data_IF_027161693815
#
_entry.id   IF_027161693815
#
_cell.length_a   1.000
_cell.length_b   1.000
_cell.length_c   1.000
_cell.angle_alpha   90.00
_cell.angle_beta   90.00
_cell.angle_gamma   90.00
#
_symmetry.space_group_name_H-M   'P 1'
#
loop_
_entity.id
_entity.type
_entity.pdbx_description
1 polymer ?
#
# COMPACT_ATOMS: atom_id res chain seq x y z
N UNK A 1 -2.07 -1.48 28.26
CA UNK A 1 -1.71 -1.29 26.89
C UNK A 1 -2.42 0.01 26.94
N UNK A 2 -1.94 1.12 26.92
CA UNK A 2 -2.39 2.02 25.85
C UNK A 2 -1.76 2.74 24.84
N UNK A 3 -2.32 2.08 23.81
CA UNK A 3 -1.85 2.70 22.38
C UNK A 3 -2.06 4.00 22.33
N UNK A 4 -1.61 4.91 22.63
CA UNK A 4 -1.92 6.06 21.34
C UNK A 4 -0.89 6.63 20.30
N UNK A 5 -2.41 6.13 19.55
CA UNK A 5 -1.41 6.77 17.72
C UNK A 5 -1.63 7.97 17.69
N UNK A 6 -0.43 8.42 17.45
CA UNK A 6 -0.32 9.44 17.14
C UNK A 6 -0.49 9.97 15.71
N UNK A 7 -1.51 9.61 14.55
CA UNK A 7 -1.20 9.69 13.32
C UNK A 7 -1.01 11.30 12.92
N UNK A 8 0.35 11.81 12.63
CA UNK A 8 1.15 12.29 12.07
C UNK A 8 1.22 11.92 10.75
N UNK A 9 -0.01 13.07 9.86
CA UNK A 9 0.06 13.68 8.72
C UNK A 9 1.35 14.00 8.12
N UNK A 10 2.12 13.44 8.07
CA UNK A 10 3.53 13.51 7.60
C UNK A 10 3.44 14.40 5.82
N UNK A 11 3.41 15.04 5.09
CA UNK A 11 3.19 16.11 4.01
C UNK A 11 5.21 15.47 3.47
N UNK A 12 5.56 14.52 3.49
CA UNK A 12 7.12 14.03 3.29
C UNK A 12 7.25 12.92 2.92
N UNK A 13 7.20 12.78 1.52
CA UNK A 13 7.86 12.24 0.58
C UNK A 13 8.24 12.71 -0.41
N UNK A 14 9.36 12.94 -0.26
CA UNK A 14 10.82 13.34 -0.97
C UNK A 14 9.98 14.26 -2.31
N UNK A 15 10.08 12.61 -3.12
CA UNK A 15 9.24 11.98 -4.60
C UNK A 15 7.93 12.57 -4.47
N UNK A 16 7.26 13.14 -3.39
CA UNK A 16 5.69 13.27 -3.45
C UNK A 16 5.88 15.06 -3.62
N UNK A 17 6.73 15.54 -3.15
CA UNK A 17 6.96 17.11 -3.13
C UNK A 17 7.55 17.55 -4.64
N UNK A 18 8.31 16.70 -5.41
CA UNK A 18 8.86 17.22 -6.26
C UNK A 18 7.64 16.49 -7.57
N UNK A 19 6.88 15.81 -7.18
CA UNK A 19 5.64 14.70 -7.85
C UNK A 19 4.67 16.15 -7.81
N UNK A 20 4.41 16.38 -6.88
CA UNK A 20 3.10 17.19 -6.52
C UNK A 20 3.98 18.63 -7.78
N UNK A 21 4.97 18.92 -7.57
CA UNK A 21 5.16 20.54 -8.30
C UNK A 21 5.16 20.13 -9.54
N UNK A 22 5.60 18.86 -9.87
CA UNK A 22 5.60 18.90 -11.52
C UNK A 22 4.44 18.22 -11.83
N UNK A 23 3.67 16.71 -11.09
CA UNK A 23 1.68 16.83 -11.59
C UNK A 23 0.69 18.01 -11.56
N UNK A 24 1.09 19.59 -10.52
CA UNK A 24 0.54 20.41 -10.56
C UNK A 24 0.79 21.17 -11.06
N UNK A 25 1.87 21.81 -11.57
CA UNK A 25 2.96 22.24 -12.63
C UNK A 25 2.30 22.10 -14.17
N UNK A 26 2.00 20.70 -14.38
CA UNK A 26 1.63 19.71 -15.83
C UNK A 26 -0.02 20.16 -15.67
N UNK A 27 -0.40 19.72 -14.73
CA UNK A 27 -1.73 20.15 -14.94
C UNK A 27 -2.38 21.49 -14.81
N UNK A 28 -1.76 22.17 -14.09
CA UNK A 28 -2.01 24.07 -14.37
C UNK A 28 -1.54 24.18 -15.86
N UNK A 29 -0.56 23.73 -16.49
CA UNK A 29 0.13 23.36 -17.78
C UNK A 29 -0.61 23.19 -19.25
N UNK A 30 -1.88 22.11 -18.89
CA UNK A 30 -2.70 21.71 -19.99
C UNK A 30 -3.94 22.62 -19.70
N UNK A 31 -4.31 23.23 -18.82
CA UNK A 31 -5.10 23.57 -17.86
C UNK A 31 -4.74 25.47 -18.33
N UNK A 32 -3.70 25.79 -18.10
CA UNK A 32 -3.50 27.14 -18.74
C UNK A 32 -3.04 27.54 -20.10
N UNK A 33 -2.70 25.75 -20.99
CA UNK A 33 -2.82 26.50 -22.11
C UNK A 33 -4.03 26.57 -23.15
N UNK A 34 -4.98 25.72 -22.69
CA UNK A 34 -6.65 25.43 -22.60
C UNK A 34 -6.92 27.15 -21.81
N UNK A 35 -6.84 27.76 -21.23
CA UNK A 35 -7.34 29.25 -20.56
C UNK A 35 -6.46 30.13 -21.72
N UNK A 36 -5.42 30.35 -21.46
CA UNK A 36 -4.68 31.18 -21.87
C UNK A 36 -4.43 31.94 -23.43
N UNK A 37 -4.71 30.47 -23.99
CA UNK A 37 -4.81 30.86 -25.63
C UNK A 37 -6.49 31.19 -25.32
N UNK A 38 -6.32 32.21 -26.47
CA UNK A 38 -8.29 32.96 -27.22
C UNK A 38 -8.01 31.98 -28.45
N UNK A 39 -7.16 31.09 -28.72
CA UNK A 39 -7.58 30.12 -30.01
C UNK A 39 -7.94 29.32 -30.02
N UNK A 40 -9.07 28.45 -29.97
CA UNK A 40 -9.40 26.66 -29.92
C UNK A 40 -8.36 25.89 -30.05
N UNK A 41 -7.49 25.15 -29.22
CA UNK A 41 -6.67 24.37 -29.12
C UNK A 41 -6.74 23.09 -29.86
N UNK A 42 -6.06 22.54 -30.86
CA UNK A 42 -6.16 21.15 -31.48
C UNK A 42 -5.65 20.09 -30.59
N UNK A 43 -6.74 18.93 -30.70
CA UNK A 43 -6.56 17.67 -29.93
C UNK A 43 -4.80 17.17 -30.05
N UNK A 44 -4.56 17.56 -31.07
CA UNK A 44 -3.66 17.05 -31.37
C UNK A 44 -2.22 17.53 -30.12
N UNK A 45 -2.38 17.93 -29.09
CA UNK A 45 -1.04 18.38 -27.92
C UNK A 45 -1.31 17.56 -27.13
N UNK A 46 -2.47 16.41 -27.01
CA UNK A 46 -2.30 15.25 -26.29
C UNK A 46 -1.18 14.75 -26.32
N UNK A 47 -0.65 14.33 -27.44
CA UNK A 47 1.08 13.97 -27.65
C UNK A 47 2.26 14.79 -27.10
N UNK A 48 1.97 16.05 -26.77
CA UNK A 48 3.10 16.72 -26.50
C UNK A 48 3.55 17.02 -25.19
N UNK A 49 2.20 17.19 -24.17
CA UNK A 49 2.18 17.29 -22.75
C UNK A 49 2.28 16.44 -21.98
N UNK A 50 2.75 15.81 -21.12
CA UNK A 50 2.66 14.70 -20.56
C UNK A 50 1.65 15.06 -19.50
N UNK A 51 1.03 13.75 -19.04
CA UNK A 51 -0.27 13.49 -18.02
C UNK A 51 -1.72 14.16 -19.11
N UNK A 52 -1.51 14.68 -20.11
CA UNK A 52 -2.78 15.56 -20.61
C UNK A 52 -3.80 14.61 -20.56
N UNK A 53 -4.22 13.36 -20.80
CA UNK A 53 -5.41 12.73 -20.17
C UNK A 53 -6.06 13.15 -19.15
N UNK A 54 -5.07 12.96 -18.00
CA UNK A 54 -5.34 12.83 -16.74
C UNK A 54 -6.14 14.45 -16.34
N UNK A 55 -5.33 15.43 -16.67
CA UNK A 55 -5.90 16.72 -16.60
C UNK A 55 -7.18 17.25 -17.53
N UNK A 56 -7.15 16.59 -18.33
CA UNK A 56 -8.33 16.54 -19.66
C UNK A 56 -9.42 16.17 -19.09
N UNK A 57 -9.83 14.38 -18.25
CA UNK A 57 -10.66 13.94 -17.73
C UNK A 57 -11.31 15.01 -16.32
N UNK A 58 -10.74 15.31 -16.28
CA UNK A 58 -10.68 16.26 -14.50
C UNK A 58 -11.38 17.95 -15.69
N UNK A 59 -10.72 18.61 -16.16
CA UNK A 59 -11.07 19.17 -16.12
C UNK A 59 -12.51 19.29 -17.21
N UNK A 60 -12.68 17.97 -17.79
CA UNK A 60 -14.36 17.97 -18.55
C UNK A 60 -14.93 17.60 -17.27
N UNK A 61 -14.93 16.84 -16.24
CA UNK A 61 -15.84 16.23 -14.87
C UNK A 61 -16.43 17.78 -14.01
N UNK A 62 -15.07 18.67 -14.10
CA UNK A 62 -15.45 20.05 -13.58
C UNK A 62 -16.22 21.31 -14.51
N UNK A 63 -16.54 20.74 -15.68
CA UNK A 63 -17.25 21.88 -16.98
C UNK A 63 -16.19 22.89 -17.16
N UNK A 64 -15.00 22.84 -17.27
CA UNK A 64 -13.98 24.15 -17.39
C UNK A 64 -13.80 23.68 -19.00
N UNK A 65 -13.95 23.09 -19.79
CA UNK A 65 -13.54 22.69 -21.14
C UNK A 65 -14.61 22.08 -21.78
N UNK A 66 -14.93 22.52 -22.78
CA UNK A 66 -15.79 21.34 -23.91
C UNK A 66 -15.54 20.96 -24.88
N UNK A 67 -15.23 19.93 -25.91
CA UNK A 67 -14.87 19.57 -27.50
C UNK A 67 -16.04 19.64 -28.30
N UNK A 68 -15.24 20.35 -28.99
CA UNK A 68 -16.50 20.44 -30.77
C UNK A 68 -15.91 19.90 -31.64
N UNK A 69 -17.06 18.91 -32.24
CA UNK A 69 -16.70 17.72 -32.70
C UNK A 69 -17.30 18.56 -34.19
N UNK A 70 -17.78 19.30 -34.96
CA UNK A 70 -18.71 19.82 -35.44
C UNK A 70 -17.34 20.15 -37.06
N UNK A 71 -16.10 20.49 -37.18
CA UNK A 71 -14.85 21.01 -37.97
C UNK A 71 -14.24 20.20 -38.58
N UNK A 72 -14.23 18.55 -38.31
CA UNK A 72 -13.32 17.28 -38.41
C UNK A 72 -12.05 16.83 -37.63
N UNK A 73 -11.24 17.94 -37.41
CA UNK A 73 -10.54 17.69 -35.97
C UNK A 73 -11.16 18.19 -34.88
N UNK A 74 -11.29 17.80 -33.95
CA UNK A 74 -11.68 17.73 -32.45
C UNK A 74 -10.95 18.79 -31.89
N UNK A 75 -11.06 19.78 -31.10
CA UNK A 75 -10.89 21.17 -31.21
C UNK A 75 -12.00 21.37 -29.27
N UNK A 76 -10.97 21.96 -28.51
CA UNK A 76 -11.26 22.10 -27.19
C UNK A 76 -11.43 23.43 -26.92
N UNK A 77 -12.43 23.42 -25.98
CA UNK A 77 -13.09 24.98 -26.00
C UNK A 77 -12.98 25.36 -24.66
N UNK A 78 -12.76 26.49 -23.99
CA UNK A 78 -12.70 26.78 -22.87
C UNK A 78 -14.50 27.23 -22.43
N UNK A 79 -14.89 26.74 -21.48
CA UNK A 79 -16.05 26.74 -21.04
C UNK A 79 -16.18 28.51 -20.06
N UNK A 80 -15.30 28.32 -19.17
CA UNK A 80 -15.32 29.49 -18.21
C UNK A 80 -14.37 30.43 -18.04
N UNK A 81 -14.44 31.73 -17.77
CA UNK A 81 -13.34 32.62 -17.93
C UNK A 81 -12.48 32.40 -16.59
N UNK A 82 -12.23 32.06 -15.22
CA UNK A 82 -11.67 31.96 -14.52
C UNK A 82 -11.63 30.68 -13.77
N UNK A 83 -10.68 29.83 -14.01
CA UNK A 83 -10.82 28.52 -12.89
C UNK A 83 -9.92 28.79 -11.63
N UNK A 84 -10.62 28.20 -10.72
CA UNK A 84 -10.02 28.42 -9.39
C UNK A 84 -9.56 27.17 -8.80
N UNK A 85 -8.08 26.79 -8.56
CA UNK A 85 -7.29 25.36 -7.88
C UNK A 85 -7.69 24.95 -6.57
N UNK A 86 -8.85 24.31 -6.64
CA UNK A 86 -8.98 24.20 -4.69
C UNK A 86 -8.02 23.39 -4.82
N UNK A 87 -8.11 21.82 -5.40
CA UNK A 87 -6.92 21.30 -5.14
C UNK A 87 -5.65 21.67 -4.92
N UNK A 88 -5.30 22.48 -5.42
CA UNK A 88 -4.15 22.90 -4.90
C UNK A 88 -4.03 24.03 -3.74
N UNK A 89 -5.04 24.51 -3.90
CA UNK A 89 -4.95 25.20 -2.83
C UNK A 89 -5.24 24.69 -0.84
N UNK A 90 -6.00 23.38 -1.46
CA UNK A 90 -5.91 22.44 -0.40
C UNK A 90 -4.39 21.57 -0.15
N UNK A 91 -3.71 21.10 -1.02
CA UNK A 91 -2.55 20.44 -0.66
C UNK A 91 -1.33 21.60 0.10
N UNK A 92 -1.62 22.96 -0.71
CA UNK A 92 -0.93 23.89 0.21
C UNK A 92 -0.85 24.56 1.43
N UNK A 93 -2.07 24.34 2.13
CA UNK A 93 -2.69 23.88 2.74
C UNK A 93 -1.80 22.66 4.02
N UNK A 94 -2.56 22.00 3.75
CA UNK A 94 -1.74 20.44 3.80
C UNK A 94 -0.44 20.40 4.26
N UNK A 95 0.47 21.26 3.30
CA UNK A 95 1.77 21.10 3.63
C UNK A 95 2.23 21.88 4.39
N UNK A 96 1.57 22.96 4.84
CA UNK A 96 1.61 24.11 5.85
C UNK A 96 1.11 23.86 6.86
N UNK A 97 0.89 22.42 7.20
CA UNK A 97 0.33 21.87 8.47
C UNK A 97 -0.57 22.51 9.04
N UNK A 98 -1.76 23.01 8.31
CA UNK A 98 -3.11 22.87 8.46
C UNK A 98 -4.13 22.05 8.20
N UNK A 99 -3.89 20.79 7.87
CA UNK A 99 -4.70 19.51 7.18
C UNK A 99 -5.85 19.25 7.86
N UNK A 100 -6.01 19.79 9.29
CA UNK A 100 -7.29 19.88 9.99
C UNK A 100 -8.94 20.20 8.90
N UNK A 101 -8.19 21.73 8.44
CA UNK A 101 -9.30 22.64 7.92
C UNK A 101 -9.83 22.02 6.28
N UNK A 102 -9.25 20.91 5.96
CA UNK A 102 -9.37 19.89 4.81
C UNK A 102 -10.71 19.38 5.32
N UNK A 103 -11.76 19.00 4.71
CA UNK A 103 -12.83 17.94 4.84
C UNK A 103 -12.30 16.81 4.21
N UNK A 104 -12.61 15.24 5.26
CA UNK A 104 -12.03 14.54 5.04
C UNK A 104 -12.32 13.13 3.64
N UNK A 105 -13.69 13.99 3.14
CA UNK A 105 -14.11 13.70 2.16
C UNK A 105 -12.97 14.08 0.92
N UNK A 106 -12.32 15.16 0.71
CA UNK A 106 -11.43 15.51 0.19
C UNK A 106 -10.44 15.01 0.34
N UNK A 107 -9.65 14.68 1.65
CA UNK A 107 -8.30 14.04 1.90
C UNK A 107 -8.39 12.54 0.96
N UNK A 108 -9.65 11.73 1.08
CA UNK A 108 -10.17 10.32 0.74
C UNK A 108 -10.05 10.11 -0.96
N UNK A 109 -10.37 11.33 -1.39
CA UNK A 109 -10.34 11.89 -2.68
C UNK A 109 -9.16 11.40 -3.15
N UNK A 110 -8.21 12.84 -2.77
CA UNK A 110 -6.71 13.49 -2.94
C UNK A 110 -5.55 11.60 -2.54
N UNK A 111 -6.36 10.57 -1.83
CA UNK A 111 -5.37 9.57 -1.23
C UNK A 111 -5.87 8.32 -2.25
N UNK A 112 -7.12 8.63 -2.78
CA UNK A 112 -7.27 7.80 -4.30
C UNK A 112 -6.15 7.66 -5.30
N UNK A 113 -6.30 9.03 -5.57
CA UNK A 113 -5.25 9.94 -6.83
C UNK A 113 -3.75 9.76 -6.59
N UNK A 114 -3.37 9.44 -5.64
CA UNK A 114 -2.19 9.33 -4.81
C UNK A 114 -1.08 10.52 -4.70
N UNK A 115 -2.16 11.65 -4.24
CA UNK A 115 -1.58 13.06 -4.55
C UNK A 115 -1.11 13.16 -2.52
N UNK A 116 -1.71 12.45 -1.78
CA UNK A 116 -1.40 12.27 -0.16
C UNK A 116 -0.92 10.95 0.39
N UNK A 117 -0.05 10.92 1.32
CA UNK A 117 0.02 9.14 1.84
C UNK A 117 -0.14 9.70 3.16
N UNK A 118 -0.40 8.50 3.66
CA UNK A 118 -1.06 8.62 4.83
C UNK A 118 0.15 7.43 5.75
N UNK A 119 1.33 8.65 6.36
CA UNK A 119 2.05 7.58 7.09
C UNK A 119 1.85 7.58 8.64
N UNK A 120 1.58 6.29 8.42
CA UNK A 120 1.31 5.85 10.21
C UNK A 120 2.50 5.81 11.41
N UNK A 121 3.43 6.52 11.61
CA UNK A 121 4.27 6.34 12.83
C UNK A 121 4.06 5.64 14.00
N UNK A 122 3.92 4.48 14.14
CA UNK A 122 3.34 3.34 15.64
C UNK A 122 4.64 3.59 16.76
N UNK A 123 4.34 4.49 18.08
CA UNK A 123 4.94 4.57 18.83
C UNK A 123 4.80 3.44 20.16
N UNK A 124 5.28 2.85 20.86
CA UNK A 124 5.16 2.25 22.02
C UNK A 124 5.57 2.49 23.06
N UNK A 125 5.04 3.22 24.36
CA UNK A 125 5.38 3.66 25.56
C UNK A 125 5.69 2.32 26.27
N UNK A 126 6.71 1.45 26.83
CA UNK A 126 7.18 0.21 27.23
C UNK A 126 7.47 0.46 28.41
N UNK A 127 6.59 -0.12 29.41
CA UNK A 127 6.90 0.05 30.91
C UNK A 127 6.77 -1.78 31.64
N UNK A 128 7.82 -1.93 32.89
CA UNK A 128 7.80 -3.26 33.23
C UNK A 128 6.67 -3.57 33.40
N UNK A 129 6.13 -4.54 33.15
CA UNK A 129 5.03 -5.58 33.73
C UNK A 129 4.97 -6.73 35.17
N UNK A 130 3.97 -7.18 35.29
CA UNK A 130 4.29 -8.17 36.29
C UNK A 130 4.87 -9.28 36.89
N UNK A 131 5.39 -9.50 35.02
CA UNK A 131 6.58 -10.97 34.72
C UNK A 131 8.00 -10.29 34.10
N UNK A 132 7.92 -8.56 34.55
CA UNK A 132 9.73 -8.10 34.26
C UNK A 132 10.17 -8.68 34.55
N UNK A 133 11.40 -9.34 34.53
CA UNK A 133 12.29 -9.77 35.45
C UNK A 133 13.73 -9.54 34.47
N UNK A 134 14.87 -9.53 35.77
CA UNK A 134 15.89 -8.90 35.03
C UNK A 134 16.81 -9.89 35.07
N UNK A 135 16.67 -11.51 35.79
CA UNK A 135 17.35 -12.34 35.37
C UNK A 135 16.86 -13.37 34.18
N UNK A 136 17.52 -13.78 33.39
CA UNK A 136 17.77 -14.93 32.18
C UNK A 136 16.96 -16.23 33.05
N UNK A 137 15.37 -16.87 33.47
CA UNK A 137 15.05 -17.60 33.93
C UNK A 137 15.06 -18.79 32.49
N UNK A 138 15.94 -19.41 32.60
CA UNK A 138 15.90 -20.52 31.17
C UNK A 138 14.46 -21.34 31.65
N UNK A 139 13.51 -20.95 30.84
CA UNK A 139 12.23 -21.69 30.44
C UNK A 139 12.32 -23.48 29.91
N UNK A 140 11.83 -24.40 30.83
CA UNK A 140 11.57 -25.58 30.50
C UNK A 140 11.36 -25.81 29.61
N UNK A 141 12.10 -26.54 28.40
CA UNK A 141 11.70 -27.06 26.90
C UNK A 141 10.72 -28.35 26.57
N UNK A 142 11.02 -29.22 27.80
CA UNK A 142 10.13 -30.75 27.41
C UNK A 142 9.29 -31.06 28.47
N UNK A 143 8.25 -31.23 28.04
CA UNK A 143 7.32 -31.96 29.74
C UNK A 143 7.90 -33.19 30.52
N UNK A 144 8.57 -33.54 31.61
CA UNK A 144 9.48 -34.28 32.26
C UNK A 144 7.75 -35.45 32.43
N UNK A 145 8.02 -36.89 32.72
CA UNK A 145 7.04 -37.07 33.55
C UNK A 145 6.95 -37.19 35.28
N UNK A 146 8.12 -36.69 35.52
CA UNK A 146 8.36 -36.06 36.85
C UNK A 146 7.44 -34.97 37.56
N UNK A 147 7.31 -33.95 36.13
CA UNK A 147 6.37 -32.68 36.28
C UNK A 147 5.10 -32.85 36.35
N UNK A 148 4.75 -33.74 35.30
CA UNK A 148 3.02 -34.44 35.34
C UNK A 148 2.51 -34.82 36.66
N UNK A 149 3.39 -36.20 37.35
CA UNK A 149 3.58 -36.34 38.89
C UNK A 149 2.98 -35.66 39.74
N UNK A 150 4.00 -34.58 39.65
CA UNK A 150 3.91 -33.36 41.08
C UNK A 150 3.09 -32.49 41.01
N UNK A 151 2.57 -32.40 39.35
CA UNK A 151 1.70 -30.99 39.14
C UNK A 151 2.68 -29.88 38.61
N UNK A 152 4.41 -29.96 38.91
CA UNK A 152 4.68 -28.76 38.35
C UNK A 152 4.73 -28.24 37.26
N UNK A 153 4.29 -28.65 36.45
CA UNK A 153 4.18 -28.34 35.01
C UNK A 153 2.87 -27.17 35.02
N UNK A 154 2.15 -26.99 36.06
CA UNK A 154 1.36 -25.84 36.18
C UNK A 154 1.75 -24.67 36.02
N UNK A 155 2.86 -23.84 37.08
CA UNK A 155 2.99 -22.82 37.81
C UNK A 155 4.62 -22.65 36.75
N UNK A 156 5.05 -23.50 36.33
CA UNK A 156 6.23 -23.09 35.09
C UNK A 156 6.43 -22.85 33.74
N UNK A 157 6.91 -22.13 33.30
CA UNK A 157 6.86 -21.11 31.96
C UNK A 157 7.39 -22.14 30.90
N UNK A 158 7.17 -22.42 29.61
CA UNK A 158 7.95 -23.28 28.90
C UNK A 158 8.07 -22.72 27.58
N UNK A 159 9.48 -23.27 26.93
CA UNK A 159 9.46 -22.65 25.84
C UNK A 159 8.82 -22.33 24.99
N UNK A 160 8.30 -21.25 23.99
CA UNK A 160 6.92 -21.67 22.85
C UNK A 160 7.92 -22.49 21.59
N UNK A 161 7.31 -23.39 21.62
CA UNK A 161 7.70 -24.08 20.41
C UNK A 161 7.74 -23.65 19.29
N UNK A 162 8.55 -23.12 18.18
CA UNK A 162 8.15 -23.47 16.73
C UNK A 162 7.30 -23.86 15.93
N UNK A 163 6.50 -23.68 15.78
CA UNK A 163 5.96 -24.79 14.79
C UNK A 163 6.43 -24.27 13.00
N UNK A 164 6.69 -23.25 12.75
CA UNK A 164 7.61 -22.98 11.78
C UNK A 164 8.68 -23.68 11.30
N UNK A 165 9.24 -24.83 12.06
CA UNK A 165 10.55 -25.39 11.94
C UNK A 165 10.24 -26.59 11.29
N UNK A 166 11.01 -27.50 10.89
CA UNK A 166 10.87 -29.01 10.19
C UNK A 166 11.31 -29.69 11.20
N UNK A 167 10.01 -30.89 11.76
CA UNK A 167 10.71 -31.43 12.62
C UNK A 167 11.56 -32.62 12.20
N UNK A 168 12.17 -33.95 13.12
CA UNK A 168 13.42 -34.93 13.38
C UNK A 168 12.45 -35.80 12.21
N UNK A 169 12.88 -36.22 10.81
CA UNK A 169 12.11 -37.38 10.39
C UNK A 169 12.69 -38.53 11.22
N UNK A 170 11.58 -39.15 11.31
CA UNK A 170 11.89 -40.92 12.12
C UNK A 170 12.70 -41.66 10.98
N UNK A 171 13.86 -43.00 11.46
CA UNK A 171 14.62 -43.34 10.83
C UNK A 171 13.95 -44.61 10.54
N UNK A 172 13.75 -44.57 8.70
CA UNK A 172 12.61 -45.49 8.45
C UNK A 172 14.17 -46.13 7.35
N UNK A 173 13.73 -47.82 6.95
CA UNK A 173 14.24 -48.21 6.45
C UNK A 173 13.98 -47.45 4.69
N UNK A 174 14.88 -47.79 3.75
CA UNK A 174 14.67 -46.81 2.52
C UNK A 174 14.55 -48.21 1.05
N UNK A 175 14.02 -47.78 0.27
CA UNK A 175 14.09 -49.06 -0.72
C UNK A 175 14.90 -48.13 -1.76
N UNK A 176 15.27 -48.80 -2.53
CA UNK A 176 16.46 -48.20 -3.50
C UNK A 176 14.89 -47.62 -4.85
N UNK A 177 15.03 -46.27 -5.39
CA UNK A 177 14.31 -46.12 -6.17
C UNK A 177 14.23 -46.90 -7.56
N UNK A 178 15.00 -47.35 -7.91
CA UNK A 178 14.92 -48.35 -9.28
C UNK A 178 14.10 -49.14 -8.85
N UNK A 179 14.00 -49.99 -7.40
CA UNK A 179 13.38 -51.26 -7.35
C UNK A 179 11.92 -51.11 -7.34
N UNK A 180 11.56 -49.92 -6.20
CA UNK A 180 10.40 -49.34 -6.53
C UNK A 180 9.97 -49.29 -7.70
N UNK A 181 10.52 -48.32 -8.70
CA UNK A 181 9.71 -47.92 -9.87
C UNK A 181 9.83 -49.51 -10.94
N UNK A 182 10.52 -50.95 -10.68
CA UNK A 182 10.53 -52.00 -11.20
C UNK A 182 9.39 -52.79 -10.96
N UNK A 183 9.40 -52.19 -9.12
CA UNK A 183 7.71 -53.22 -9.01
C UNK A 183 6.62 -52.84 -9.29
N UNK A 184 6.85 -51.50 -9.54
CA UNK A 184 5.31 -50.42 -10.12
C UNK A 184 5.09 -50.79 -11.74
N UNK A 185 5.96 -51.15 -12.33
CA UNK A 185 6.12 -51.38 -13.47
C UNK A 185 5.42 -52.95 -13.90
N UNK A 186 5.93 -53.90 -13.15
CA UNK A 186 6.00 -55.70 -13.00
C UNK A 186 4.40 -55.54 -12.55
N UNK A 187 3.90 -54.87 -12.13
CA UNK A 187 2.72 -54.43 -11.13
C UNK A 187 1.51 -54.43 -12.51
N UNK A 188 1.93 -53.12 -12.86
CA UNK A 188 1.40 -52.60 -14.31
C UNK A 188 0.83 -54.02 -15.35
N UNK A 189 1.91 -54.41 -15.72
CA UNK A 189 2.29 -55.80 -16.66
C UNK A 189 1.42 -57.18 -15.99
N UNK A 190 1.30 -57.39 -14.81
CA UNK A 190 0.38 -58.15 -14.11
C UNK A 190 -0.79 -57.89 -14.16
N UNK A 191 -1.14 -56.67 -14.06
CA UNK A 191 -2.65 -56.21 -14.15
C UNK A 191 -3.67 -56.04 -15.49
N UNK A 192 -2.64 -56.06 -16.75
CA UNK A 192 -2.74 -55.72 -18.17
C UNK A 192 -3.10 -57.42 -18.95
N UNK A 193 -2.71 -58.07 -18.34
CA UNK A 193 -2.23 -59.67 -18.59
C UNK A 193 -1.21 -59.96 -19.48
#
# INVERSE_FOLDING_TARGET
MLANALVVLSSTAEDGRSRFESRVNNLNYVVSIAINYSSPCPYSFQKVIPNFKVGFSKAMSSGWVSVDKSSGAPVIHRKVESVTDTVSLDLQRICSGQGDQVAENFKQDYKKRKLLQQVVTKSFLLGKGSNFSTTVNKPETDLTPEMIATGSWRQKTFKPYNLDALGVPPECGHLHPLLKVRSQFRQIFLEMG
#
